data_IF_030013334062
#
_entry.id   IF_030013334062
#
_cell.length_a   1.000
_cell.length_b   1.000
_cell.length_c   1.000
_cell.angle_alpha   90.00
_cell.angle_beta   90.00
_cell.angle_gamma   90.00
#
_symmetry.space_group_name_H-M   'P 1'
#
loop_
_entity.id
_entity.type
_entity.pdbx_description
1 polymer ?
#
# COMPACT_ATOMS: atom_id res chain seq x y z
N UNK A 1 -11.99 -25.47 -43.92
CA UNK A 1 -10.69 -24.82 -43.33
C UNK A 1 -11.54 -24.17 -41.82
N UNK A 2 -11.11 -25.50 -41.17
CA UNK A 2 -11.67 -25.49 -39.76
C UNK A 2 -10.94 -25.20 -38.30
N UNK A 3 -11.66 -24.06 -38.00
CA UNK A 3 -9.86 -23.58 -36.90
C UNK A 3 -11.11 -24.11 -35.82
N UNK A 4 -10.63 -25.39 -34.96
CA UNK A 4 -10.17 -25.85 -33.67
C UNK A 4 -10.46 -25.14 -32.45
N UNK A 5 -11.04 -25.07 -31.80
CA UNK A 5 -10.98 -24.36 -30.38
C UNK A 5 -9.86 -24.54 -29.68
N UNK A 6 -9.45 -23.32 -29.03
CA UNK A 6 -7.73 -23.02 -28.62
C UNK A 6 -7.86 -23.77 -26.78
N UNK A 7 -7.20 -24.82 -27.20
CA UNK A 7 -6.98 -25.59 -25.66
C UNK A 7 -6.25 -24.93 -24.79
N UNK A 8 -7.09 -24.17 -23.64
CA UNK A 8 -6.51 -23.44 -22.50
C UNK A 8 -5.47 -23.80 -21.87
N UNK A 9 -5.18 -25.43 -21.99
CA UNK A 9 -4.39 -26.20 -21.35
C UNK A 9 -2.69 -26.42 -21.85
N UNK A 10 -2.46 -25.89 -22.98
CA UNK A 10 -1.00 -25.77 -23.86
C UNK A 10 -0.13 -25.26 -22.98
N UNK A 11 0.96 -26.29 -22.76
CA UNK A 11 1.80 -26.24 -21.40
C UNK A 11 2.95 -25.03 -22.09
N UNK A 12 3.24 -23.80 -21.81
CA UNK A 12 3.93 -23.50 -22.69
C UNK A 12 3.27 -21.73 -22.81
N UNK A 13 2.33 -21.69 -22.73
CA UNK A 13 1.58 -20.31 -22.90
C UNK A 13 1.71 -19.78 -22.06
N UNK A 14 2.19 -18.16 -22.45
CA UNK A 14 2.48 -16.77 -21.57
C UNK A 14 0.81 -16.85 -20.34
N UNK A 15 1.36 -16.55 -19.04
CA UNK A 15 -0.40 -16.43 -18.17
C UNK A 15 -0.76 -15.17 -18.99
N UNK A 16 -2.19 -15.39 -18.96
CA UNK A 16 -2.62 -14.35 -19.75
C UNK A 16 -2.71 -13.33 -19.09
N UNK A 17 -2.54 -11.96 -19.57
CA UNK A 17 -1.76 -10.37 -19.26
C UNK A 17 -2.96 -10.27 -17.89
N UNK A 18 -2.44 -9.76 -16.35
CA UNK A 18 -3.38 -9.93 -15.46
C UNK A 18 -3.95 -8.34 -15.53
N UNK A 19 -5.23 -8.34 -15.75
CA UNK A 19 -6.35 -7.53 -15.61
C UNK A 19 -5.72 -6.33 -14.28
N UNK A 20 -6.02 -5.09 -14.28
CA UNK A 20 -5.88 -3.97 -13.27
C UNK A 20 -6.71 -4.54 -12.32
N UNK A 21 -7.74 -4.98 -11.99
CA UNK A 21 -8.66 -5.15 -10.68
C UNK A 21 -7.73 -6.04 -10.38
N UNK A 22 -7.41 -7.09 -10.55
CA UNK A 22 -6.76 -8.29 -10.19
C UNK A 22 -5.43 -7.91 -9.37
N UNK A 23 -4.93 -7.08 -10.28
CA UNK A 23 -3.61 -6.74 -9.33
C UNK A 23 -3.39 -5.40 -8.56
N UNK A 24 -4.50 -4.49 -8.49
CA UNK A 24 -5.09 -3.77 -7.44
C UNK A 24 -5.39 -5.10 -6.55
N UNK A 25 -6.04 -5.29 -6.31
CA UNK A 25 -7.03 -6.52 -5.21
C UNK A 25 -5.96 -7.38 -4.43
N UNK A 26 -4.68 -7.85 -5.34
CA UNK A 26 -3.27 -8.67 -4.91
C UNK A 26 -2.68 -7.37 -4.17
N UNK A 27 -2.07 -6.39 -5.12
CA UNK A 27 -1.35 -5.55 -3.63
C UNK A 27 -1.78 -4.67 -2.46
N UNK A 28 -3.35 -4.95 -2.90
CA UNK A 28 -4.30 -4.35 -1.33
C UNK A 28 -3.98 -5.42 -0.39
N UNK A 29 -4.16 -7.13 -0.80
CA UNK A 29 -3.94 -7.52 0.00
C UNK A 29 -2.66 -7.91 0.55
N UNK A 30 -1.38 -7.84 -0.24
CA UNK A 30 -0.23 -7.70 0.26
C UNK A 30 -0.21 -6.43 0.99
N UNK A 31 -0.16 -5.61 1.02
CA UNK A 31 -0.23 -4.18 1.83
C UNK A 31 -0.96 -4.79 2.98
N UNK A 32 -1.98 -5.37 3.23
CA UNK A 32 -2.69 -5.53 4.76
C UNK A 32 -1.84 -6.56 5.31
N UNK A 33 -1.30 -7.77 4.74
CA UNK A 33 -0.44 -8.73 5.32
C UNK A 33 1.13 -8.17 5.73
N UNK A 34 1.62 -7.06 5.14
CA UNK A 34 2.82 -6.32 5.35
C UNK A 34 2.30 -5.92 6.40
N UNK A 35 1.00 -4.71 6.66
CA UNK A 35 0.91 -4.22 8.13
C UNK A 35 0.63 -5.55 9.18
N UNK A 36 0.11 -6.48 9.18
CA UNK A 36 -0.22 -7.49 10.11
C UNK A 36 1.30 -8.55 10.54
N UNK A 37 2.66 -8.54 9.32
CA UNK A 37 3.36 -9.01 9.83
C UNK A 37 4.23 -7.87 10.43
N UNK A 38 3.79 -6.73 10.30
CA UNK A 38 4.87 -5.81 11.13
C UNK A 38 3.98 -5.18 12.63
N UNK A 39 2.41 -5.53 12.27
CA UNK A 39 2.18 -6.04 13.94
C UNK A 39 2.83 -6.72 14.87
N UNK A 40 2.75 -8.50 14.53
CA UNK A 40 3.45 -9.45 14.63
C UNK A 40 4.84 -9.09 15.62
N UNK A 41 5.64 -8.72 14.38
CA UNK A 41 7.46 -8.37 14.64
C UNK A 41 7.43 -7.01 15.88
N UNK A 42 6.42 -6.33 15.76
CA UNK A 42 6.46 -5.27 16.94
C UNK A 42 6.11 -6.37 18.37
N UNK A 43 5.19 -7.04 18.29
CA UNK A 43 4.85 -7.63 19.77
C UNK A 43 6.14 -8.56 19.91
N UNK A 44 6.93 -9.58 19.10
CA UNK A 44 7.74 -10.29 19.47
C UNK A 44 9.08 -9.34 19.93
N UNK A 45 9.38 -8.14 18.90
CA UNK A 45 10.56 -7.07 19.86
C UNK A 45 10.43 -6.57 21.02
N UNK A 46 8.81 -7.09 21.60
CA UNK A 46 9.22 -6.33 22.70
C UNK A 46 9.31 -7.32 23.54
N UNK A 47 9.97 -9.20 23.72
CA UNK A 47 9.93 -10.33 24.22
C UNK A 47 11.63 -9.97 24.14
N UNK A 48 12.40 -10.01 23.11
CA UNK A 48 13.88 -9.99 22.88
C UNK A 48 14.83 -8.98 24.29
N UNK A 49 15.83 -9.96 24.33
CA UNK A 49 16.50 -8.99 25.68
C UNK A 49 15.42 -9.69 26.78
N UNK A 50 14.39 -10.52 26.77
CA UNK A 50 13.91 -10.90 28.19
C UNK A 50 14.15 -12.32 28.41
N UNK A 51 13.62 -12.85 29.61
CA UNK A 51 13.43 -14.14 30.22
C UNK A 51 12.79 -14.99 29.18
N UNK A 52 12.02 -14.39 28.01
CA UNK A 52 11.29 -14.96 27.22
C UNK A 52 12.03 -15.04 25.98
N UNK A 53 13.15 -14.28 25.45
CA UNK A 53 14.10 -14.87 24.15
C UNK A 53 14.91 -15.77 23.91
N UNK A 54 14.21 -16.67 23.21
CA UNK A 54 14.28 -18.11 22.92
C UNK A 54 14.69 -18.14 21.83
N UNK A 55 15.98 -19.01 21.21
CA UNK A 55 15.91 -19.09 19.43
C UNK A 55 14.84 -20.09 18.72
N UNK A 56 13.35 -19.60 19.05
CA UNK A 56 12.22 -20.00 18.68
C UNK A 56 11.58 -18.76 18.54
N UNK A 57 11.51 -17.86 18.99
CA UNK A 57 11.07 -16.78 19.07
C UNK A 57 12.08 -15.53 18.00
N UNK A 58 13.49 -15.98 17.88
CA UNK A 58 14.50 -15.15 16.93
C UNK A 58 13.87 -15.78 15.37
N UNK A 59 13.65 -17.21 15.59
CA UNK A 59 13.34 -17.52 14.01
C UNK A 59 11.77 -17.37 13.66
N UNK A 60 10.97 -17.01 14.34
CA UNK A 60 9.98 -16.31 14.32
C UNK A 60 9.99 -14.83 13.70
N UNK A 61 10.79 -14.52 14.31
CA UNK A 61 10.82 -13.00 13.69
C UNK A 61 11.67 -13.06 12.79
N UNK A 62 12.60 -13.57 12.18
CA UNK A 62 13.07 -13.65 11.05
C UNK A 62 12.32 -14.22 9.89
N UNK A 63 11.55 -15.24 9.85
CA UNK A 63 10.47 -15.21 9.25
C UNK A 63 9.48 -14.90 9.11
N UNK A 64 8.82 -14.06 9.75
CA UNK A 64 7.95 -12.75 9.45
C UNK A 64 8.49 -11.80 8.89
N UNK A 65 9.64 -11.28 8.89
CA UNK A 65 10.57 -10.10 8.70
C UNK A 65 11.02 -10.56 7.28
N UNK A 66 11.48 -11.34 6.48
CA UNK A 66 11.79 -12.02 5.54
C UNK A 66 10.15 -12.33 4.43
N UNK A 67 9.10 -12.86 5.01
CA UNK A 67 8.17 -13.11 4.40
C UNK A 67 7.54 -11.30 4.43
N UNK A 68 7.45 -10.68 5.18
CA UNK A 68 7.24 -8.95 5.24
C UNK A 68 8.23 -8.81 3.97
N UNK A 69 9.26 -8.92 3.57
CA UNK A 69 9.86 -8.07 3.10
C UNK A 69 9.95 -8.98 1.10
N UNK A 70 9.88 -10.31 1.23
CA UNK A 70 9.09 -10.53 -0.22
C UNK A 70 8.12 -10.20 -0.54
N UNK A 71 6.75 -9.51 0.60
CA UNK A 71 5.70 -9.21 -0.16
C UNK A 71 5.76 -7.91 -0.43
N UNK A 72 6.53 -7.42 0.06
CA UNK A 72 7.23 -5.79 -0.31
C UNK A 72 8.04 -5.92 -1.59
N UNK A 73 8.51 -6.57 -1.80
CA UNK A 73 9.45 -6.87 -3.37
C UNK A 73 8.08 -6.71 -4.17
N UNK A 74 7.45 -8.29 -3.89
CA UNK A 74 6.51 -8.44 -5.10
C UNK A 74 5.29 -7.47 -4.91
N UNK A 75 4.92 -6.46 -4.13
CA UNK A 75 3.83 -5.41 -4.80
C UNK A 75 4.83 -4.36 -4.93
N UNK A 76 5.80 -4.12 -5.11
CA UNK A 76 6.63 -2.98 -5.67
C UNK A 76 6.76 -3.40 -7.51
N UNK A 77 6.64 -4.65 -8.00
CA UNK A 77 6.86 -5.04 -9.11
C UNK A 77 5.60 -5.03 -9.52
N UNK A 78 4.54 -5.51 -8.99
CA UNK A 78 2.96 -5.56 -9.21
C UNK A 78 2.52 -4.01 -9.57
N UNK A 79 2.85 -2.86 -8.97
CA UNK A 79 2.74 -1.52 -8.75
C UNK A 79 3.78 -0.71 -10.54
N UNK A 80 4.98 -1.92 -10.62
CA UNK A 80 5.19 -1.33 -11.75
C UNK A 80 4.77 -2.26 -12.98
N UNK A 81 4.45 -3.35 -12.93
CA UNK A 81 3.44 -3.73 -14.30
C UNK A 81 2.02 -2.75 -14.38
N UNK A 82 1.10 -2.34 -13.41
CA UNK A 82 0.38 -1.68 -13.37
C UNK A 82 0.95 -0.39 -13.76
N UNK A 83 1.81 0.36 -13.87
CA UNK A 83 2.04 1.22 -14.61
C UNK A 83 2.67 1.15 -16.22
N UNK A 84 2.85 -0.35 -16.58
CA UNK A 84 2.76 -0.03 -17.56
C UNK A 84 1.70 -0.84 -18.56
N UNK A 85 0.57 -1.14 -17.76
CA UNK A 85 -0.63 -1.41 -18.45
C UNK A 85 -1.38 -0.26 -19.44
N UNK A 86 -2.04 -0.40 -20.25
CA UNK A 86 -2.70 0.45 -21.37
C UNK A 86 -3.73 1.26 -21.29
N UNK A 87 -3.39 2.21 -21.02
CA UNK A 87 -4.72 3.05 -20.44
C UNK A 87 -6.16 2.76 -21.10
N UNK A 88 -7.21 2.95 -20.05
CA UNK A 88 -8.39 2.87 -21.05
C UNK A 88 -9.10 3.85 -22.05
N UNK A 89 -10.07 4.09 -22.80
CA UNK A 89 -10.65 4.74 -23.61
C UNK A 89 -11.15 5.31 -23.15
N UNK A 90 -11.46 5.30 -22.25
CA UNK A 90 -12.76 6.50 -21.41
C UNK A 90 -12.05 6.99 -20.53
N UNK A 91 -11.74 8.25 -20.73
CA UNK A 91 -11.43 9.32 -19.82
C UNK A 91 -11.86 9.14 -18.09
N UNK A 92 -13.24 8.78 -17.66
CA UNK A 92 -13.75 8.95 -16.44
C UNK A 92 -12.70 7.52 -15.75
N UNK A 93 -12.69 6.23 -16.54
CA UNK A 93 -12.25 5.23 -16.22
C UNK A 93 -10.52 5.14 -16.15
N UNK A 94 -9.99 5.94 -16.50
CA UNK A 94 -8.77 6.83 -16.52
C UNK A 94 -8.64 7.38 -14.88
N UNK A 95 -9.57 8.33 -15.07
CA UNK A 95 -9.84 9.28 -13.44
C UNK A 95 -9.81 8.14 -12.44
N UNK A 96 -10.10 7.02 -12.54
CA UNK A 96 -10.81 6.07 -11.75
C UNK A 96 -9.92 4.89 -11.40
N UNK A 97 -9.10 4.71 -11.86
CA UNK A 97 -7.97 4.04 -12.02
C UNK A 97 -6.79 4.59 -11.95
N UNK A 98 -6.31 5.96 -11.31
CA UNK A 98 -5.61 6.89 -11.43
C UNK A 98 -5.95 6.83 -9.96
N UNK A 99 -6.80 7.20 -9.49
CA UNK A 99 -7.46 7.24 -7.77
C UNK A 99 -7.04 6.10 -7.10
N UNK A 100 -7.54 4.97 -7.84
CA UNK A 100 -7.44 3.78 -7.08
C UNK A 100 -5.85 3.45 -6.93
N UNK A 101 -4.84 3.74 -7.91
CA UNK A 101 -3.48 3.79 -7.90
C UNK A 101 -3.00 4.45 -7.09
N UNK A 102 -2.86 6.09 -7.34
CA UNK A 102 -2.76 6.65 -5.98
C UNK A 102 -2.98 6.08 -4.78
N UNK A 103 -4.28 6.23 -4.51
CA UNK A 103 -4.25 5.37 -3.01
C UNK A 103 -3.84 4.10 -3.07
N UNK A 104 -3.69 3.17 -3.56
CA UNK A 104 -2.86 2.21 -3.13
C UNK A 104 -1.58 2.76 -2.76
N UNK A 105 -0.37 3.53 -3.61
CA UNK A 105 0.61 4.00 -3.32
C UNK A 105 0.62 4.28 -2.36
N UNK A 106 -0.07 5.53 -1.92
CA UNK A 106 -0.14 5.91 -0.16
C UNK A 106 0.11 4.83 0.88
N UNK A 107 -0.85 3.82 0.53
CA UNK A 107 -1.17 2.90 1.72
C UNK A 107 0.16 1.88 1.50
N UNK A 108 0.61 1.85 0.35
CA UNK A 108 1.44 0.89 0.77
C UNK A 108 2.99 1.48 1.13
N UNK A 109 3.34 2.51 0.81
CA UNK A 109 4.38 4.05 1.54
C UNK A 109 3.89 3.92 2.97
N UNK A 110 2.88 3.65 3.34
CA UNK A 110 2.59 3.96 4.55
C UNK A 110 2.87 2.97 5.55
N UNK A 111 2.59 1.62 4.90
CA UNK A 111 2.94 0.30 5.49
C UNK A 111 4.28 0.27 5.47
N UNK A 112 5.30 0.79 4.95
CA UNK A 112 6.50 0.24 3.98
C UNK A 112 7.20 0.79 5.38
N UNK A 113 6.46 2.30 5.48
CA UNK A 113 7.14 3.57 6.34
C UNK A 113 7.45 2.67 8.08
N UNK A 114 6.20 2.39 8.69
CA UNK A 114 6.02 1.20 9.59
C UNK A 114 6.62 -0.16 9.56
N UNK A 115 6.96 -0.36 8.71
CA UNK A 115 7.72 -1.95 8.73
C UNK A 115 8.62 -1.58 8.69
N UNK A 116 9.53 -0.91 8.29
CA UNK A 116 11.29 -0.02 8.03
C UNK A 116 11.41 0.70 9.72
N UNK A 117 10.44 1.33 10.28
CA UNK A 117 10.37 1.42 11.29
C UNK A 117 10.65 0.92 12.87
N UNK A 118 10.12 -0.27 12.44
CA UNK A 118 10.27 -1.80 12.94
C UNK A 118 11.26 -2.75 12.93
N UNK A 119 11.91 -2.69 11.47
CA UNK A 119 13.57 -3.67 11.32
C UNK A 119 14.47 -2.51 11.97
N UNK A 120 14.37 -1.33 11.73
CA UNK A 120 15.16 -0.43 12.82
C UNK A 120 15.45 -0.64 13.87
N UNK A 121 14.26 -1.07 15.03
CA UNK A 121 14.33 -1.04 15.99
C UNK A 121 14.76 -2.56 16.63
N UNK A 122 14.45 -3.48 15.64
CA UNK A 122 14.68 -5.13 16.04
C UNK A 122 15.61 -4.63 15.36
N UNK A 123 16.70 -4.19 14.71
CA UNK A 123 18.24 -4.33 14.74
C UNK A 123 18.88 -3.84 15.36
N UNK A 124 18.46 -2.50 16.50
CA UNK A 124 19.05 -1.74 17.32
C UNK A 124 18.95 -2.64 18.47
N UNK A 125 17.55 -3.50 18.73
CA UNK A 125 17.60 -4.06 20.31
C UNK A 125 18.46 -5.72 19.66
N UNK A 126 18.55 -6.41 19.21
CA UNK A 126 19.33 -7.27 18.45
C UNK A 126 21.45 -7.19 18.96
N UNK A 127 21.35 -5.99 18.34
CA UNK A 127 22.63 -5.18 18.49
C UNK A 127 22.74 -4.95 20.01
N UNK A 128 22.34 -4.57 20.77
CA UNK A 128 22.13 -4.56 22.10
C UNK A 128 22.44 -5.48 22.72
N UNK A 129 21.38 -6.89 22.65
CA UNK A 129 21.61 -7.61 22.93
C UNK A 129 22.80 -8.81 23.05
N UNK A 130 23.11 -8.59 21.89
CA UNK A 130 24.48 -9.21 21.63
C UNK A 130 25.82 -8.43 22.05
N UNK A 131 25.94 -7.41 22.25
CA UNK A 131 26.50 -6.29 22.97
C UNK A 131 27.03 -6.85 24.48
N UNK A 132 25.72 -6.90 24.95
CA UNK A 132 25.42 -7.75 26.39
C UNK A 132 26.03 -8.45 26.65
N UNK A 133 25.77 -9.76 25.98
CA UNK A 133 26.09 -11.15 26.05
C UNK A 133 27.74 -11.03 26.00
N UNK A 134 28.18 -10.35 24.56
CA UNK A 134 29.89 -10.23 24.61
C UNK A 134 30.54 -9.55 26.07
N UNK A 135 30.13 -8.41 26.42
CA UNK A 135 30.08 -7.85 27.84
C UNK A 135 30.09 -8.75 29.17
N UNK A 136 28.86 -9.63 29.18
CA UNK A 136 29.11 -10.39 30.15
C UNK A 136 30.46 -11.81 29.90
N UNK A 137 30.55 -12.08 28.89
CA UNK A 137 31.59 -12.72 28.30
C UNK A 137 32.79 -12.24 28.61
N UNK A 138 33.66 -11.23 28.37
CA UNK A 138 35.02 -10.86 29.00
C UNK A 138 35.13 -10.46 29.94
N UNK A 139 33.66 -10.23 31.27
CA UNK A 139 33.77 -9.70 32.74
C UNK A 139 34.54 -11.34 33.47
N UNK A 140 33.33 -12.46 32.70
CA UNK A 140 33.62 -13.91 33.37
C UNK A 140 35.24 -14.30 32.80
N UNK A 141 35.53 -13.98 31.66
CA UNK A 141 36.78 -14.65 31.63
C UNK A 141 38.64 -13.70 32.25
N UNK A 142 38.06 -12.10 32.77
CA UNK A 142 38.92 -11.44 32.92
C UNK A 142 38.94 -11.73 34.79
N UNK A 143 37.72 -11.81 35.32
CA UNK A 143 37.72 -12.57 36.75
C UNK A 143 38.39 -14.02 37.05
N UNK A 144 38.22 -14.78 35.63
CA UNK A 144 39.27 -16.27 35.79
C UNK A 144 40.42 -15.95 35.90
N UNK A 145 41.25 -14.97 34.58
CA UNK A 145 42.70 -14.94 34.93
C UNK A 145 42.81 -14.28 36.32
N UNK A 146 41.93 -13.15 37.00
CA UNK A 146 42.44 -12.61 38.02
C UNK A 146 43.03 -13.38 39.18
N UNK A 147 41.47 -14.73 39.44
CA UNK A 147 41.44 -15.46 40.22
C UNK A 147 42.58 -16.71 39.99
N UNK A 148 42.68 -17.04 38.98
CA UNK A 148 44.37 -17.85 38.51
C UNK A 148 45.77 -17.44 38.87
N UNK A 149 45.71 -15.73 39.06
CA UNK A 149 46.73 -15.11 39.67
C UNK A 149 46.87 -15.22 41.12
N UNK A 150 45.41 -15.17 41.91
CA UNK A 150 45.43 -15.17 43.16
C UNK A 150 45.44 -16.24 44.08
N UNK A 151 45.11 -17.22 43.42
CA UNK A 151 45.48 -18.76 43.88
C UNK A 151 46.82 -19.28 43.67
N UNK A 152 47.90 -18.83 43.72
CA UNK A 152 48.96 -19.10 44.00
C UNK A 152 49.66 -19.27 45.91
N UNK A 153 48.30 -18.59 46.75
CA UNK A 153 48.69 -18.88 48.04
C UNK A 153 47.51 -19.18 49.11
N UNK A 154 47.97 -20.11 49.24
CA UNK A 154 47.73 -20.77 50.62
C UNK A 154 46.27 -21.91 50.82
N UNK A 155 46.14 -22.65 51.01
CA UNK A 155 45.63 -23.78 52.27
C UNK A 155 43.97 -23.14 52.19
N UNK A 156 43.25 -24.86 52.35
CA UNK A 156 42.42 -25.24 52.98
C UNK A 156 41.16 -25.26 53.25
N UNK A 157 39.95 -25.94 52.75
CA UNK A 157 38.83 -26.52 53.75
C UNK A 157 37.68 -25.47 53.36
N UNK A 158 36.89 -24.80 52.41
CA UNK A 158 35.80 -23.99 52.57
C UNK A 158 35.42 -24.08 50.67
N UNK A 159 35.99 -24.89 50.19
CA UNK A 159 35.49 -24.75 48.40
C UNK A 159 34.20 -25.17 48.15
N UNK A 160 33.89 -26.16 48.96
CA UNK A 160 32.80 -27.45 48.46
C UNK A 160 31.75 -26.45 48.06
N UNK A 161 31.52 -25.47 48.53
CA UNK A 161 30.13 -24.99 48.95
C UNK A 161 30.11 -23.27 47.94
N UNK A 162 31.67 -23.24 47.30
CA UNK A 162 31.06 -22.27 46.19
C UNK A 162 30.99 -22.20 44.60
N UNK A 163 31.54 -23.69 44.87
CA UNK A 163 31.64 -24.24 43.66
C UNK A 163 30.42 -24.28 42.60
N UNK A 164 29.32 -24.68 43.53
CA UNK A 164 27.74 -24.75 42.77
C UNK A 164 27.38 -23.41 42.51
N UNK A 165 27.96 -22.23 42.59
CA UNK A 165 27.24 -20.99 42.24
C UNK A 165 27.61 -20.26 41.10
N UNK A 166 29.27 -20.84 40.80
CA UNK A 166 29.89 -20.40 39.81
C UNK A 166 29.65 -20.91 38.26
N UNK A 167 28.97 -22.33 38.12
CA UNK A 167 28.76 -23.18 37.16
C UNK A 167 27.81 -22.32 36.32
N UNK A 168 26.84 -21.48 36.79
CA UNK A 168 26.34 -20.53 36.21
C UNK A 168 26.15 -19.54 35.38
N UNK A 169 27.68 -18.62 34.66
CA UNK A 169 28.49 -17.54 34.21
C UNK A 169 29.38 -17.95 33.04
N UNK A 170 29.77 -18.90 32.99
CA UNK A 170 30.09 -19.42 31.90
C UNK A 170 30.24 -19.43 30.88
N UNK A 171 30.12 -18.49 29.69
CA UNK A 171 29.76 -18.43 28.58
C UNK A 171 29.89 -20.07 27.56
N UNK A 172 29.21 -20.85 27.33
CA UNK A 172 29.15 -22.06 26.64
C UNK A 172 29.80 -21.82 25.19
N UNK A 173 30.33 -22.75 24.75
CA UNK A 173 30.29 -22.85 23.16
C UNK A 173 29.45 -22.50 22.56
N UNK A 174 28.27 -23.24 23.34
CA UNK A 174 26.84 -23.26 22.40
C UNK A 174 26.44 -21.58 22.62
N UNK A 175 27.03 -20.91 23.31
CA UNK A 175 26.52 -19.45 23.84
C UNK A 175 26.89 -18.96 22.79
N UNK A 176 28.37 -18.64 22.29
CA UNK A 176 28.96 -18.12 21.25
C UNK A 176 28.47 -18.57 19.63
N UNK A 177 28.53 -19.74 19.51
CA UNK A 177 27.54 -20.20 18.64
C UNK A 177 26.04 -19.08 18.16
N UNK A 178 25.48 -19.91 19.49
CA UNK A 178 24.20 -18.62 19.29
C UNK A 178 24.04 -16.80 19.07
N UNK A 179 25.48 -16.35 19.36
CA UNK A 179 25.65 -14.77 19.25
C UNK A 179 25.87 -14.57 17.85
N UNK A 180 26.52 -15.70 17.11
CA UNK A 180 27.19 -15.80 15.69
C UNK A 180 26.42 -15.83 15.11
N UNK A 181 25.10 -16.38 15.24
CA UNK A 181 23.76 -16.68 14.43
C UNK A 181 23.26 -15.18 14.51
N UNK A 182 22.87 -14.80 15.65
CA UNK A 182 22.03 -13.59 15.79
C UNK A 182 23.12 -12.59 15.02
N UNK A 183 24.47 -11.79 15.02
CA UNK A 183 25.17 -11.48 13.92
C UNK A 183 24.58 -11.41 12.54
N UNK A 184 24.35 -13.24 12.00
CA UNK A 184 23.99 -13.28 10.92
C UNK A 184 22.89 -12.96 10.61
N UNK A 185 21.93 -12.95 11.73
CA UNK A 185 20.27 -12.19 11.36
C UNK A 185 20.66 -10.77 11.02
N UNK A 186 21.26 -10.03 12.02
CA UNK A 186 21.66 -8.66 12.36
C UNK A 186 21.81 -8.27 11.04
N UNK A 187 22.64 -8.77 10.19
CA UNK A 187 23.61 -9.07 8.78
C UNK A 187 22.49 -8.73 7.47
N UNK A 188 21.75 -9.84 7.68
CA UNK A 188 20.37 -10.54 6.88
C UNK A 188 19.60 -9.03 6.95
N UNK A 189 19.20 -8.36 8.40
CA UNK A 189 18.12 -7.74 8.38
C UNK A 189 18.28 -6.24 8.27
N UNK A 190 19.84 -6.06 8.16
CA UNK A 190 20.59 -4.82 7.38
C UNK A 190 20.35 -4.97 6.08
N UNK A 191 20.66 -6.06 5.38
CA UNK A 191 20.35 -5.99 4.18
C UNK A 191 19.00 -5.77 3.27
N UNK A 192 18.03 -6.50 4.38
CA UNK A 192 16.47 -6.23 3.64
C UNK A 192 16.09 -4.81 4.33
N UNK A 193 16.87 -3.98 5.14
CA UNK A 193 16.41 -2.34 5.32
C UNK A 193 17.08 -1.62 4.21
N UNK A 194 18.23 -2.20 3.12
CA UNK A 194 18.14 -1.46 1.83
C UNK A 194 17.30 -1.61 0.92
N UNK A 195 16.95 -3.21 0.71
CA UNK A 195 16.38 -3.39 0.25
C UNK A 195 14.74 -2.56 -0.32
N UNK A 196 14.63 -2.22 1.24
CA UNK A 196 13.27 -1.57 1.49
C UNK A 196 13.50 -0.04 0.84
N UNK A 197 14.74 0.32 1.16
CA UNK A 197 15.21 1.76 0.53
C UNK A 197 15.22 1.97 -0.87
N UNK A 198 15.59 0.68 -1.38
CA UNK A 198 15.39 0.73 -3.07
C UNK A 198 13.41 0.90 -3.53
N UNK A 199 13.00 -0.15 -2.85
CA UNK A 199 11.71 0.27 -3.14
C UNK A 199 11.38 1.40 -3.06
N UNK A 200 11.77 2.46 -1.95
CA UNK A 200 10.88 3.91 -1.73
C UNK A 200 11.33 4.54 -2.91
N UNK A 201 12.58 4.60 -3.36
CA UNK A 201 13.26 5.16 -4.52
C UNK A 201 12.41 4.81 -5.93
N UNK A 202 12.17 3.19 -5.98
CA UNK A 202 10.69 3.07 -7.32
C UNK A 202 9.53 3.62 -7.20
N UNK A 203 9.56 3.62 -5.72
CA UNK A 203 7.69 4.18 -5.30
C UNK A 203 7.85 5.73 -5.30
N UNK A 204 8.75 6.71 -5.35
CA UNK A 204 9.05 8.18 -5.56
C UNK A 204 9.34 8.24 -6.69
N UNK A 205 10.06 7.34 -8.10
CA UNK A 205 9.77 8.00 -9.30
C UNK A 205 8.50 7.42 -10.08
N UNK A 206 8.00 6.72 -9.48
CA UNK A 206 6.42 6.16 -9.50
C UNK A 206 5.58 7.31 -9.44
N UNK A 207 5.37 7.79 -8.37
CA UNK A 207 4.73 9.33 -7.98
C UNK A 207 5.18 10.33 -8.87
N UNK A 208 6.41 10.70 -8.84
CA UNK A 208 6.94 11.59 -9.95
C UNK A 208 6.83 11.23 -11.24
N UNK A 209 6.42 9.64 -12.34
CA UNK A 209 5.90 9.70 -13.54
C UNK A 209 4.56 10.13 -13.31
N UNK A 210 3.54 9.86 -12.75
CA UNK A 210 2.16 10.36 -12.18
C UNK A 210 1.73 12.14 -11.99
N UNK A 211 3.02 13.16 -11.53
CA UNK A 211 2.70 14.19 -12.01
C UNK A 211 2.12 14.34 -13.21
N UNK A 212 3.10 14.35 -14.20
CA UNK A 212 3.41 14.89 -15.44
C UNK A 212 2.11 14.10 -16.29
N UNK A 213 1.48 13.05 -16.09
CA UNK A 213 0.09 12.59 -16.58
C UNK A 213 -1.07 13.51 -15.61
N UNK A 214 -0.90 13.69 -14.62
CA UNK A 214 -2.00 14.51 -13.67
C UNK A 214 -2.62 15.92 -14.87
N UNK A 215 -1.64 16.84 -15.03
CA UNK A 215 -1.89 17.99 -16.42
C UNK A 215 -2.45 17.70 -17.05
N UNK A 216 -2.36 16.73 -17.84
CA UNK A 216 -3.06 15.85 -18.97
C UNK A 216 -4.04 15.36 -18.77
N UNK A 217 -4.79 14.65 -17.63
CA UNK A 217 -5.94 14.66 -17.45
C UNK A 217 -6.83 15.40 -16.79
N UNK A 218 -6.47 16.53 -15.94
CA UNK A 218 -7.28 17.94 -15.70
C UNK A 218 -7.65 18.17 -16.96
N UNK A 219 -6.45 18.71 -17.80
CA UNK A 219 -6.87 19.55 -19.01
C UNK A 219 -7.93 18.61 -20.12
N UNK A 220 -8.11 17.28 -19.70
CA UNK A 220 -9.38 16.56 -20.65
C UNK A 220 -10.22 16.79 -20.30
N UNK A 221 -10.29 16.83 -18.45
CA UNK A 221 -11.64 16.50 -17.84
C UNK A 221 -12.58 18.28 -17.89
N UNK A 222 -11.42 19.53 -17.39
CA UNK A 222 -11.76 20.92 -18.11
C UNK A 222 -12.63 20.81 -19.11
N UNK A 223 -11.56 19.82 -20.50
CA UNK A 223 -12.23 20.21 -21.28
C UNK A 223 -13.45 19.32 -22.15
N UNK A 224 -13.54 18.27 -21.24
CA UNK A 224 -15.05 17.25 -21.29
C UNK A 224 -16.03 17.98 -20.62
N UNK A 225 -15.80 18.65 -18.89
CA UNK A 225 -16.67 20.08 -18.63
C UNK A 225 -17.71 21.01 -19.86
N UNK A 226 -16.40 21.34 -20.48
CA UNK A 226 -17.09 22.12 -21.00
C UNK A 226 -17.59 22.18 -22.59
N UNK A 227 -17.20 20.88 -23.12
CA UNK A 227 -18.37 19.92 -23.67
C UNK A 227 -19.93 19.52 -22.95
N UNK A 228 -19.62 19.52 -22.17
CA UNK A 228 -20.93 18.78 -21.61
C UNK A 228 -21.88 19.89 -20.95
N UNK A 229 -21.29 21.35 -21.00
CA UNK A 229 -22.02 22.29 -20.67
C UNK A 229 -22.62 22.89 -22.13
N UNK A 230 -21.78 22.93 -22.95
CA UNK A 230 -22.24 23.16 -24.45
C UNK A 230 -23.18 22.04 -24.98
N UNK A 231 -23.21 21.18 -24.27
CA UNK A 231 -24.14 19.90 -24.87
C UNK A 231 -25.67 19.96 -24.48
N UNK A 232 -25.42 20.79 -23.15
CA UNK A 232 -26.84 20.79 -22.00
C UNK A 232 -27.72 22.19 -22.99
N UNK A 233 -26.69 23.56 -23.23
CA UNK A 233 -26.99 24.55 -23.58
C UNK A 233 -27.93 24.22 -25.08
N UNK A 234 -27.64 23.23 -25.53
CA UNK A 234 -27.87 22.92 -27.37
C UNK A 234 -29.00 22.05 -27.20
N UNK A 235 -28.99 21.44 -26.30
CA UNK A 235 -30.53 20.48 -25.56
C UNK A 235 -31.36 21.28 -25.27
N UNK A 236 -31.34 22.05 -24.39
CA UNK A 236 -32.33 23.02 -24.04
C UNK A 236 -32.58 24.13 -24.99
N UNK A 237 -31.79 24.29 -25.96
CA UNK A 237 -32.45 25.38 -27.25
C UNK A 237 -33.19 24.51 -27.59
N UNK A 238 -33.02 23.07 -28.47
CA UNK A 238 -33.65 22.44 -29.16
C UNK A 238 -34.55 21.92 -28.50
N UNK A 239 -35.15 21.64 -27.12
CA UNK A 239 -36.40 21.54 -26.04
C UNK A 239 -37.15 22.81 -26.37
N UNK A 240 -36.85 23.81 -26.38
CA UNK A 240 -37.26 25.12 -26.54
C UNK A 240 -38.19 25.35 -27.99
N UNK A 241 -37.36 25.22 -28.85
CA UNK A 241 -37.79 24.88 -30.25
C UNK A 241 -38.76 23.54 -30.81
N UNK A 242 -38.29 22.64 -30.20
CA UNK A 242 -39.59 21.76 -30.47
C UNK A 242 -40.82 21.77 -29.48
N UNK A 243 -41.11 22.45 -28.36
CA UNK A 243 -42.36 23.24 -27.86
C UNK A 243 -43.10 24.31 -28.74
N UNK A 244 -41.58 25.29 -29.30
CA UNK A 244 -42.61 26.24 -30.10
C UNK A 244 -42.77 26.07 -31.56
N UNK A 245 -42.55 24.56 -32.16
CA UNK A 245 -43.47 23.80 -33.53
C UNK A 245 -44.28 22.86 -32.65
N UNK A 246 -44.20 22.63 -32.10
CA UNK A 246 -45.76 21.76 -30.99
C UNK A 246 -46.78 22.82 -30.64
N UNK A 247 -46.51 24.07 -30.29
CA UNK A 247 -47.54 25.04 -30.20
C UNK A 247 -48.24 25.75 -31.96
N UNK A 248 -46.92 25.79 -32.77
CA UNK A 248 -46.84 26.23 -33.72
C UNK A 248 -48.25 25.09 -34.73
N UNK A 249 -47.88 23.86 -33.88
CA UNK A 249 -48.92 22.94 -34.96
C UNK A 249 -50.18 22.93 -34.42
N UNK A 250 -50.38 22.97 -33.15
CA UNK A 250 -51.55 22.93 -32.47
C UNK A 250 -52.15 24.49 -32.90
N UNK A 251 -51.73 25.61 -33.21
CA UNK A 251 -52.24 26.98 -33.70
C UNK A 251 -52.90 26.09 -34.72
N UNK A 252 -51.95 26.12 -35.61
CA UNK A 252 -52.80 25.79 -37.27
C UNK A 252 -53.88 24.86 -37.49
N UNK A 253 -53.68 23.62 -36.28
CA UNK A 253 -54.76 22.57 -36.21
C UNK A 253 -55.97 23.23 -35.60
N UNK A 254 -55.70 24.58 -34.77
CA UNK A 254 -56.66 25.04 -34.28
C UNK A 254 -57.42 25.94 -35.72
N UNK A 255 -56.29 26.78 -36.03
CA UNK A 255 -56.83 27.80 -37.49
C UNK A 255 -57.57 26.88 -38.28
N UNK A 256 -57.31 26.11 -38.21
CA UNK A 256 -58.77 25.27 -39.33
C UNK A 256 -60.25 24.85 -39.16
N UNK A 257 -60.23 25.08 -37.72
CA UNK A 257 -61.64 24.74 -36.58
C UNK A 257 -62.59 25.90 -36.51
N UNK A 258 -62.20 27.26 -36.79
CA UNK A 258 -62.92 28.57 -36.30
C UNK A 258 -62.61 29.39 -37.52
N UNK A 259 -63.14 29.86 -38.47
CA UNK A 259 -63.96 30.88 -39.27
C UNK A 259 -64.78 31.60 -38.36
N UNK A 260 -64.34 32.69 -37.77
CA UNK A 260 -65.04 34.28 -36.94
C UNK A 260 -64.24 33.96 -35.22
N UNK A 261 -63.80 35.80 -35.61
CA UNK A 261 -63.95 36.35 -34.43
C UNK A 261 -62.88 36.39 -33.18
N UNK A 262 -62.08 37.06 -32.77
CA UNK A 262 -62.05 37.69 -31.72
C UNK A 262 -60.06 37.82 -31.90
N UNK A 263 -60.07 39.19 -31.83
CA UNK A 263 -58.82 39.91 -31.44
C UNK A 263 -58.03 39.51 -30.55
N UNK A 264 -56.28 39.59 -30.28
CA UNK A 264 -55.79 39.84 -29.44
C UNK A 264 -55.82 40.32 -27.90
N UNK A 265 -55.35 39.81 -26.93
CA UNK A 265 -54.39 40.36 -26.07
C UNK A 265 -53.35 40.03 -25.48
N UNK A 266 -52.08 40.92 -25.32
CA UNK A 266 -50.98 40.79 -24.72
C UNK A 266 -50.52 39.55 -24.26
N UNK A 267 -48.82 39.57 -24.78
CA UNK A 267 -47.91 39.05 -23.77
C UNK A 267 -47.65 39.69 -22.75
N UNK A 268 -47.78 39.01 -21.50
CA UNK A 268 -47.34 39.32 -20.15
C UNK A 268 -46.84 38.29 -19.43
N UNK A 269 -45.51 38.01 -19.51
CA UNK A 269 -44.60 37.43 -18.08
C UNK A 269 -45.18 35.70 -18.18
N UNK A 270 -43.87 35.15 -18.26
CA UNK A 270 -43.55 33.70 -17.85
C UNK A 270 -42.50 34.19 -16.97
N UNK A 271 -42.88 34.01 -15.76
CA UNK A 271 -41.85 34.18 -14.67
C UNK A 271 -41.21 33.14 -14.25
N UNK A 272 -39.93 32.78 -14.56
CA UNK A 272 -39.33 31.95 -13.96
C UNK A 272 -39.98 30.79 -12.57
N UNK A 273 -40.48 29.75 -13.20
CA UNK A 273 -40.53 28.73 -11.55
C UNK A 273 -40.92 27.07 -12.30
N UNK A 274 -39.35 26.57 -12.98
CA UNK A 274 -39.63 25.17 -13.13
C UNK A 274 -38.79 24.41 -12.42
N UNK A 275 -39.70 23.71 -11.16
CA UNK A 275 -39.15 22.90 -10.54
C UNK A 275 -38.03 21.95 -10.86
N UNK A 276 -37.75 21.36 -11.79
CA UNK A 276 -37.07 20.35 -12.10
C UNK A 276 -35.50 20.16 -12.42
N UNK A 277 -34.85 21.37 -12.31
CA UNK A 277 -33.83 22.07 -12.16
C UNK A 277 -33.06 22.01 -11.33
N UNK A 278 -33.68 21.90 -9.67
CA UNK A 278 -33.43 21.73 -8.20
C UNK A 278 -32.74 19.93 -7.51
N UNK A 279 -33.00 18.99 -8.77
CA UNK A 279 -33.15 17.91 -8.50
C UNK A 279 -31.48 17.34 -8.39
N UNK A 280 -30.91 17.83 -10.01
CA UNK A 280 -29.51 17.18 -10.45
C UNK A 280 -28.50 17.51 -9.51
N UNK A 281 -28.82 18.97 -8.98
CA UNK A 281 -27.09 19.44 -8.29
C UNK A 281 -26.95 19.19 -6.92
N UNK A 282 -27.99 18.20 -6.27
CA UNK A 282 -27.86 17.33 -4.86
C UNK A 282 -27.04 16.18 -4.88
N UNK A 283 -26.73 15.90 -6.15
CA UNK A 283 -26.03 14.37 -5.80
C UNK A 283 -24.32 14.52 -6.21
N UNK A 284 -24.03 15.17 -6.16
CA UNK A 284 -22.95 15.52 -6.68
C UNK A 284 -21.57 16.30 -5.59
N UNK A 285 -21.96 15.86 -3.87
CA UNK A 285 -21.28 16.10 -2.92
C UNK A 285 -21.88 15.07 -2.15
N UNK A 286 -21.47 13.88 -1.53
CA UNK A 286 -20.78 12.58 -0.78
C UNK A 286 -19.43 11.88 -1.55
#
# INVERSE_FOLDING_TARGET
MSYGPLDPHRPGAPPPPRDFGSIIQTCSANVQRIAHYTAQIKNLMSQLGTKQDSSKLQENLQQLQHSANRLAKETNEYLKELGSLPLPLSASEQRQQRLQKERLMNDFSAALNNFQAIQRRVSEKEKETVARARAGSRISADERFREEQLVSFDSGEDWNQMQSQEEDAAITEQDLELIKERETAIRQLEADILDVNQIFKDLAMMIHDQGDMIDSIEANVESAEVHVERASEQLQRAAYYQVTLDWNKNDIQRGHNTDSHYRNPAVSKVSSTCPMVLLVSKRLWF
#
